data_IF_811422890361
#
_entry.id   IF_811422890361
#
_cell.length_a   1.000
_cell.length_b   1.000
_cell.length_c   1.000
_cell.angle_alpha   90.00
_cell.angle_beta   90.00
_cell.angle_gamma   90.00
#
_symmetry.space_group_name_H-M   'P 1'
#
loop_
_entity.id
_entity.type
_entity.pdbx_description
1 polymer ?
#
# COMPACT_ATOMS: atom_id res chain seq x y z
N UNK A 1 30.91 -21.71 0.31
CA UNK A 1 32.45 -22.21 1.32
C UNK A 1 31.41 -23.15 2.23
N UNK A 2 32.09 -24.64 2.24
CA UNK A 2 31.27 -25.62 3.27
C UNK A 2 30.34 -24.98 4.47
N UNK A 3 29.35 -25.82 4.58
CA UNK A 3 29.18 -26.39 5.50
C UNK A 3 28.28 -27.77 5.60
N UNK A 4 29.32 -29.12 5.86
CA UNK A 4 28.18 -30.16 6.10
C UNK A 4 28.39 -30.84 7.31
N UNK A 5 26.81 -30.84 7.73
CA UNK A 5 26.79 -31.30 9.15
C UNK A 5 25.67 -33.01 9.05
N UNK A 6 26.01 -33.73 9.10
CA UNK A 6 25.33 -34.89 9.39
C UNK A 6 24.73 -35.32 10.50
N UNK A 7 23.12 -35.68 10.63
CA UNK A 7 23.21 -36.71 11.97
C UNK A 7 21.77 -37.51 11.36
N UNK A 8 21.75 -38.25 11.24
CA UNK A 8 21.28 -39.82 11.22
C UNK A 8 20.61 -40.93 12.16
N UNK A 9 19.51 -41.02 12.20
CA UNK A 9 18.59 -42.00 12.95
C UNK A 9 17.32 -41.24 14.21
N UNK A 10 16.29 -41.67 14.38
CA UNK A 10 16.08 -42.85 14.75
C UNK A 10 14.24 -43.12 14.12
N UNK A 11 14.12 -44.37 13.77
CA UNK A 11 12.86 -45.36 13.15
C UNK A 11 12.43 -45.29 14.28
N UNK A 12 10.71 -45.03 14.78
CA UNK A 12 10.11 -45.80 15.35
C UNK A 12 8.50 -46.46 14.70
N UNK A 13 7.74 -46.80 14.95
CA UNK A 13 6.96 -47.63 14.07
C UNK A 13 5.11 -48.40 14.58
N UNK A 14 3.82 -47.70 13.97
CA UNK A 14 3.00 -48.05 14.32
C UNK A 14 2.42 -47.47 15.71
N UNK A 15 0.40 -47.27 15.34
CA UNK A 15 -0.70 -47.88 14.89
C UNK A 15 -1.43 -46.90 14.70
N UNK A 16 -2.65 -47.57 13.47
CA UNK A 16 -3.93 -46.93 13.41
C UNK A 16 -5.26 -47.21 14.64
N UNK A 17 -5.72 -46.18 14.91
CA UNK A 17 -7.19 -46.39 15.03
C UNK A 17 -7.90 -45.48 15.07
N UNK A 18 -8.90 -45.39 14.06
CA UNK A 18 -10.24 -44.34 14.01
C UNK A 18 -11.89 -44.65 14.32
N UNK A 19 -12.61 -44.34 14.79
CA UNK A 19 -13.33 -44.02 16.37
C UNK A 19 -14.74 -44.71 16.26
N UNK A 20 -15.38 -43.99 17.00
CA UNK A 20 -16.82 -44.33 16.64
C UNK A 20 -17.50 -42.49 17.08
N UNK A 21 -18.64 -42.29 16.18
CA UNK A 21 -19.16 -40.91 16.69
C UNK A 21 -20.65 -41.94 17.66
N UNK A 22 -20.80 -40.59 18.08
CA UNK A 22 -22.44 -40.39 18.01
C UNK A 22 -22.96 -39.27 18.81
N UNK A 23 -24.48 -38.89 18.18
CA UNK A 23 -25.28 -37.34 18.65
C UNK A 23 -24.81 -36.44 19.04
N UNK A 24 -25.07 -35.35 18.62
CA UNK A 24 -26.61 -34.56 18.35
C UNK A 24 -27.35 -33.64 19.82
N UNK A 25 -27.49 -32.75 20.35
CA UNK A 25 -28.60 -32.25 20.66
C UNK A 25 -28.53 -30.50 20.40
N UNK A 26 -29.64 -29.83 19.84
CA UNK A 26 -30.04 -29.08 19.82
C UNK A 26 -31.16 -28.17 20.32
N UNK A 27 -31.56 -27.30 20.95
CA UNK A 27 -32.77 -26.78 20.88
C UNK A 27 -32.21 -25.28 20.95
N UNK A 28 -33.04 -24.39 20.09
CA UNK A 28 -34.59 -24.39 20.08
C UNK A 28 -35.08 -22.87 20.38
N UNK A 29 -34.86 -22.42 19.37
CA UNK A 29 -35.37 -20.36 19.57
C UNK A 29 -36.36 -20.11 20.04
N UNK A 30 -36.21 -18.42 20.06
CA UNK A 30 -37.14 -17.49 20.76
C UNK A 30 -37.49 -16.57 19.81
N UNK A 31 -38.12 -16.11 18.56
CA UNK A 31 -38.27 -14.65 18.64
C UNK A 31 -39.47 -14.08 19.27
N UNK A 32 -38.88 -12.71 19.59
CA UNK A 32 -40.24 -12.05 20.08
C UNK A 32 -39.90 -10.50 19.47
N UNK A 33 -40.69 -9.96 18.46
CA UNK A 33 -40.35 -8.65 18.19
C UNK A 33 -41.82 -8.24 18.85
N UNK A 34 -41.50 -6.47 19.23
CA UNK A 34 -42.13 -5.85 19.50
C UNK A 34 -40.98 -4.57 19.79
N UNK A 35 -41.47 -2.92 19.70
CA UNK A 35 -42.35 -2.44 18.78
C UNK A 35 -42.35 -1.00 18.03
N UNK A 36 -43.01 -0.40 17.27
CA UNK A 36 -43.02 0.71 16.59
C UNK A 36 -43.34 2.26 18.23
N UNK A 37 -42.50 3.21 17.95
CA UNK A 37 -42.71 3.92 18.66
C UNK A 37 -42.45 5.49 18.50
N UNK A 38 -42.95 5.94 17.49
CA UNK A 38 -42.54 7.16 16.93
C UNK A 38 -42.90 8.25 17.68
N UNK A 39 -42.51 9.29 18.12
CA UNK A 39 -42.29 10.62 19.20
C UNK A 39 -42.21 11.78 17.75
N UNK A 40 -42.97 12.34 17.69
CA UNK A 40 -42.97 14.00 17.08
C UNK A 40 -43.04 15.39 18.21
N UNK A 41 -42.20 15.95 18.46
CA UNK A 41 -42.53 17.13 19.29
C UNK A 41 -41.43 18.62 18.67
N UNK A 42 -42.39 19.27 18.63
CA UNK A 42 -41.98 20.87 18.34
C UNK A 42 -41.13 21.54 19.30
N UNK A 43 -40.47 22.56 19.09
CA UNK A 43 -40.72 23.31 18.04
C UNK A 43 -40.60 24.61 18.40
N UNK A 44 -40.22 25.44 19.28
CA UNK A 44 -40.28 27.31 19.62
C UNK A 44 -38.85 27.16 19.76
N UNK A 45 -38.18 28.31 20.06
CA UNK A 45 -38.26 30.02 19.44
C UNK A 45 -37.28 30.78 19.89
N UNK A 46 -37.19 31.88 19.09
CA UNK A 46 -35.26 32.65 18.93
C UNK A 46 -35.66 33.46 19.96
N UNK A 47 -34.91 33.45 21.20
CA UNK A 47 -34.66 34.50 22.04
C UNK A 47 -33.61 34.92 21.76
N UNK A 48 -33.58 36.72 21.25
CA UNK A 48 -32.42 37.83 20.90
C UNK A 48 -32.19 38.03 22.64
N UNK A 49 -30.84 37.96 22.66
CA UNK A 49 -30.27 38.17 24.22
C UNK A 49 -29.15 39.26 23.63
N UNK A 50 -29.23 39.99 24.51
CA UNK A 50 -28.32 41.05 23.99
C UNK A 50 -27.85 41.50 24.74
N UNK A 51 -25.96 42.28 24.43
CA UNK A 51 -25.67 42.76 25.77
C UNK A 51 -25.21 42.35 27.06
N UNK A 52 -23.42 41.77 26.80
CA UNK A 52 -22.47 42.74 27.96
C UNK A 52 -21.06 42.60 27.36
N UNK A 53 -20.89 43.59 26.97
CA UNK A 53 -19.07 43.51 26.82
C UNK A 53 -17.94 43.44 28.10
N UNK A 54 -17.37 42.48 28.07
CA UNK A 54 -16.28 42.80 28.85
C UNK A 54 -14.86 43.64 28.55
N UNK A 55 -14.72 44.46 29.14
CA UNK A 55 -13.52 45.25 29.05
C UNK A 55 -12.02 44.73 29.33
N UNK A 56 -11.35 44.21 28.56
CA UNK A 56 -9.67 43.62 28.88
C UNK A 56 -9.47 44.53 30.61
N UNK A 57 -9.11 44.29 31.36
CA UNK A 57 -8.31 44.72 32.53
C UNK A 57 -7.24 44.78 32.38
N UNK A 58 -6.17 45.67 31.49
CA UNK A 58 -4.75 45.80 31.46
C UNK A 58 -4.26 45.87 33.25
N UNK A 59 -3.67 45.15 33.69
CA UNK A 59 -2.55 44.57 34.91
C UNK A 59 -1.26 44.61 34.76
N UNK A 60 -0.33 45.74 34.63
CA UNK A 60 1.34 45.98 34.67
C UNK A 60 1.49 44.66 35.80
N UNK A 61 2.26 43.72 35.20
CA UNK A 61 3.17 43.05 36.25
C UNK A 61 4.45 42.75 35.60
N UNK A 62 5.46 42.72 36.46
CA UNK A 62 7.07 42.65 35.58
C UNK A 62 7.35 41.38 34.69
N UNK A 63 8.10 41.78 33.72
CA UNK A 63 8.23 40.21 32.61
C UNK A 63 9.45 39.90 33.02
N UNK A 64 9.98 39.03 34.15
CA UNK A 64 10.46 37.95 34.16
C UNK A 64 10.52 37.15 33.02
N UNK A 65 10.96 37.56 31.88
CA UNK A 65 10.63 36.39 30.40
C UNK A 65 11.99 35.53 31.03
N UNK A 66 11.22 34.01 31.69
CA UNK A 66 12.23 33.45 30.97
C UNK A 66 11.78 32.64 29.80
N UNK A 67 12.66 32.53 28.76
CA UNK A 67 12.31 32.39 27.24
C UNK A 67 12.04 30.71 27.39
N UNK A 68 10.69 30.80 27.26
CA UNK A 68 9.95 28.91 26.99
C UNK A 68 10.41 28.58 25.67
N UNK A 69 11.53 27.91 25.34
CA UNK A 69 11.48 27.39 24.17
C UNK A 69 9.94 26.67 23.59
N UNK A 70 9.92 26.60 22.69
CA UNK A 70 9.36 26.25 21.83
C UNK A 70 9.04 24.79 21.34
N UNK A 71 8.49 24.46 22.27
CA UNK A 71 8.33 22.37 23.09
C UNK A 71 7.30 22.25 22.04
N UNK A 72 8.70 22.06 20.93
CA UNK A 72 7.61 21.06 19.72
C UNK A 72 7.90 19.57 20.17
N UNK A 73 6.05 18.81 20.36
CA UNK A 73 6.09 17.56 20.90
C UNK A 73 6.91 16.42 19.85
N UNK A 74 7.44 15.52 20.10
CA UNK A 74 7.79 15.01 19.28
C UNK A 74 6.60 14.02 18.59
N UNK A 75 7.09 13.59 17.39
CA UNK A 75 6.15 12.97 16.42
C UNK A 75 7.08 11.66 16.51
N UNK A 76 5.09 11.05 16.46
CA UNK A 76 5.41 9.21 16.39
C UNK A 76 4.90 8.55 15.15
N UNK A 77 5.61 7.41 14.35
CA UNK A 77 5.19 7.04 13.18
C UNK A 77 4.75 5.49 13.60
N UNK A 78 3.90 5.15 14.49
CA UNK A 78 3.42 3.36 14.97
C UNK A 78 2.89 3.06 13.64
N UNK A 79 2.83 3.21 12.36
CA UNK A 79 2.60 2.18 11.50
C UNK A 79 2.77 2.74 10.25
N UNK A 80 2.89 3.79 9.67
CA UNK A 80 3.66 4.39 8.32
C UNK A 80 5.03 4.92 8.77
N UNK A 81 6.00 4.59 8.70
CA UNK A 81 7.43 5.11 8.66
C UNK A 81 7.35 6.40 8.47
N UNK A 82 8.53 7.61 8.65
CA UNK A 82 8.81 8.83 8.25
C UNK A 82 7.61 9.79 8.08
N UNK A 83 6.34 9.34 7.04
CA UNK A 83 5.25 9.80 7.00
C UNK A 83 3.98 9.70 7.61
N UNK A 84 3.12 11.28 7.66
CA UNK A 84 1.82 11.36 8.60
C UNK A 84 2.06 11.04 10.33
N UNK A 85 3.11 11.70 11.05
CA UNK A 85 3.56 11.96 12.18
C UNK A 85 2.29 12.20 13.24
N UNK A 86 2.35 11.77 14.09
CA UNK A 86 1.32 12.01 15.20
C UNK A 86 1.58 12.21 16.71
N UNK A 87 1.09 13.00 17.41
CA UNK A 87 1.14 13.00 18.92
C UNK A 87 0.33 11.71 19.51
N UNK A 88 0.77 10.99 20.95
CA UNK A 88 -0.03 10.66 21.46
C UNK A 88 -1.21 11.83 22.46
N UNK A 89 -2.61 11.36 22.16
CA UNK A 89 -3.48 12.02 22.99
C UNK A 89 -4.30 11.04 23.63
N UNK A 90 -3.82 10.22 24.82
CA UNK A 90 -4.65 10.15 25.72
C UNK A 90 -6.20 10.37 26.32
N UNK A 91 -6.16 11.55 26.72
CA UNK A 91 -7.31 12.39 27.13
C UNK A 91 -8.09 13.08 26.27
N UNK A 92 -7.91 12.52 25.00
CA UNK A 92 -8.34 13.87 24.40
C UNK A 92 -10.50 13.09 23.65
N UNK A 93 -10.89 13.97 24.29
CA UNK A 93 -12.05 13.79 24.01
C UNK A 93 -13.22 12.71 22.53
N UNK A 94 -11.82 12.67 21.72
CA UNK A 94 -12.66 12.25 20.52
C UNK A 94 -11.69 11.30 20.14
N UNK A 95 -11.59 9.82 20.30
CA UNK A 95 -10.73 8.90 20.56
C UNK A 95 -10.69 8.16 19.17
N UNK A 96 -10.31 7.37 18.92
CA UNK A 96 -10.06 6.16 17.66
C UNK A 96 -11.16 5.46 18.14
N UNK A 97 -12.06 4.56 17.08
CA UNK A 97 -13.01 3.92 17.67
C UNK A 97 -12.61 2.67 16.73
N UNK A 98 -12.32 1.25 17.40
CA UNK A 98 -12.41 -0.10 17.14
C UNK A 98 -13.39 -0.05 16.15
N UNK A 99 -12.69 -0.87 14.54
CA UNK A 99 -14.06 -1.40 13.81
C UNK A 99 -14.26 -0.32 13.09
N UNK A 100 -13.61 1.08 13.03
CA UNK A 100 -14.33 2.32 11.77
C UNK A 100 -14.18 1.60 10.41
N UNK A 101 -15.03 2.53 9.51
CA UNK A 101 -14.59 2.24 7.95
C UNK A 101 -14.60 3.81 7.79
N UNK A 102 -13.45 3.49 6.99
CA UNK A 102 -13.18 5.22 6.44
C UNK A 102 -12.74 5.47 4.82
N UNK A 103 -14.16 5.95 4.11
CA UNK A 103 -13.29 6.60 2.90
C UNK A 103 -12.44 8.07 2.58
N UNK A 104 -11.65 7.85 2.12
CA UNK A 104 -11.05 9.01 1.69
C UNK A 104 -11.44 8.94 0.16
N UNK A 105 -12.05 10.45 0.02
CA UNK A 105 -11.67 10.67 -1.41
C UNK A 105 -10.75 11.93 -1.55
N UNK A 106 -9.89 11.05 -2.07
CA UNK A 106 -8.49 12.40 -2.64
C UNK A 106 -8.59 13.07 -3.69
N UNK A 107 -8.67 14.73 -3.93
CA UNK A 107 -8.63 14.84 -5.24
C UNK A 107 -7.74 16.05 -5.60
N UNK A 108 -6.93 16.10 -4.00
CA UNK A 108 -5.92 17.08 -4.17
C UNK A 108 -4.33 16.71 -4.80
N UNK A 109 -4.08 17.37 -6.13
CA UNK A 109 -2.98 17.45 -6.85
C UNK A 109 -1.65 17.81 -5.77
N UNK A 110 -0.34 17.48 -6.47
CA UNK A 110 0.59 18.22 -6.07
C UNK A 110 1.79 18.59 -7.03
N UNK A 111 2.85 19.51 -6.89
CA UNK A 111 3.97 19.47 -7.80
C UNK A 111 4.53 17.69 -7.72
N UNK A 112 4.84 17.95 -9.11
CA UNK A 112 5.25 16.70 -9.70
C UNK A 112 6.66 15.91 -9.05
N UNK A 113 7.52 16.62 -9.06
CA UNK A 113 8.57 16.15 -7.96
C UNK A 113 7.83 16.38 -6.77
N UNK A 114 7.32 16.50 -6.00
CA UNK A 114 6.47 16.42 -4.50
C UNK A 114 5.91 15.48 -3.83
N UNK A 115 5.87 14.91 -2.90
CA UNK A 115 4.78 13.67 -2.67
C UNK A 115 3.47 14.52 -2.45
N UNK A 116 2.38 14.05 -2.94
CA UNK A 116 1.21 14.41 -2.47
C UNK A 116 0.60 14.49 -1.28
N UNK A 117 0.16 15.67 -0.52
CA UNK A 117 -0.12 16.24 0.56
C UNK A 117 -1.15 15.55 1.40
N UNK A 118 -2.25 14.88 0.27
CA UNK A 118 -3.02 14.11 0.53
C UNK A 118 -2.50 12.65 1.09
N UNK A 119 -1.38 12.57 0.65
CA UNK A 119 -1.25 10.96 1.19
C UNK A 119 -0.61 11.04 2.79
N UNK A 120 0.03 11.83 2.41
CA UNK A 120 0.42 12.50 4.27
C UNK A 120 -0.99 12.40 5.28
N UNK A 121 -1.75 12.94 4.31
CA UNK A 121 -3.08 13.01 5.55
C UNK A 121 -3.76 11.23 5.55
N UNK A 122 -3.46 10.74 4.71
CA UNK A 122 -3.55 9.38 4.47
C UNK A 122 -2.75 8.67 5.79
N UNK A 123 -1.68 8.69 5.70
CA UNK A 123 -0.89 8.15 6.69
C UNK A 123 -0.89 8.56 8.03
N UNK A 124 -1.24 9.43 8.35
CA UNK A 124 -1.93 10.52 9.60
C UNK A 124 -3.01 9.34 9.80
N UNK A 125 -3.78 9.63 8.99
CA UNK A 125 -5.28 8.39 9.71
C UNK A 125 -4.34 7.02 10.01
N UNK A 126 -3.83 6.68 9.22
CA UNK A 126 -3.20 5.02 9.51
C UNK A 126 -2.60 5.37 11.02
N UNK A 127 -1.68 6.04 11.07
CA UNK A 127 -0.84 6.60 12.60
C UNK A 127 -1.33 7.28 13.70
N UNK A 128 -2.92 7.75 12.93
CA UNK A 128 -3.80 8.18 14.20
C UNK A 128 -4.67 6.92 15.24
N UNK A 129 -4.69 5.92 14.04
CA UNK A 129 -5.67 4.61 14.57
C UNK A 129 -4.64 3.66 15.26
N UNK A 130 -3.50 3.51 14.78
CA UNK A 130 -2.12 2.73 15.14
C UNK A 130 -1.81 2.90 16.59
N UNK A 131 -1.60 4.41 16.91
CA UNK A 131 -1.07 4.75 18.30
C UNK A 131 -1.48 6.37 18.47
N UNK A 132 -2.32 7.18 18.30
CA UNK A 132 -2.89 8.67 18.18
C UNK A 132 -3.59 8.40 19.70
N UNK A 133 -4.15 7.48 19.86
CA UNK A 133 -5.43 7.61 20.64
C UNK A 133 -4.62 7.18 22.04
N UNK A 134 -5.28 6.82 23.02
CA UNK A 134 -5.40 6.07 24.30
C UNK A 134 -4.44 4.80 24.21
N UNK A 135 -5.34 4.06 23.13
CA UNK A 135 -5.03 3.05 22.68
C UNK A 135 -5.01 2.28 21.47
N UNK A 136 -4.21 1.60 20.50
CA UNK A 136 -4.52 1.51 19.09
C UNK A 136 -5.72 0.89 19.02
N UNK A 137 -6.30 1.01 17.43
CA UNK A 137 -7.74 0.62 17.52
C UNK A 137 -8.01 0.72 15.78
N UNK A 138 -8.79 -0.92 15.57
CA UNK A 138 -8.62 -1.68 14.08
C UNK A 138 -9.98 -0.47 13.62
N UNK A 139 -8.96 -0.46 11.98
CA UNK A 139 -9.84 0.35 10.92
C UNK A 139 -9.37 -0.12 9.86
N UNK A 140 -10.38 0.10 8.82
CA UNK A 140 -10.36 -0.16 7.26
C UNK A 140 -10.59 0.88 6.62
N UNK A 141 -9.39 1.64 5.69
CA UNK A 141 -9.14 2.37 5.22
C UNK A 141 -9.58 2.60 3.62
N UNK A 142 -10.42 2.83 3.23
CA UNK A 142 -9.95 3.13 1.56
C UNK A 142 -9.62 4.02 1.04
N UNK A 143 -8.89 4.26 0.24
CA UNK A 143 -9.08 6.07 -0.83
C UNK A 143 -9.12 5.78 -2.02
N UNK A 144 -9.71 6.59 -2.52
CA UNK A 144 -10.21 6.50 -4.03
C UNK A 144 -9.78 7.87 -4.64
N UNK A 145 -8.46 7.90 -5.60
CA UNK A 145 -7.89 8.95 -6.22
C UNK A 145 -8.59 9.68 -7.61
N UNK A 146 -8.78 10.94 -7.60
CA UNK A 146 -9.59 11.36 -8.76
C UNK A 146 -9.55 12.92 -8.83
N UNK A 147 -9.71 13.25 -9.99
CA UNK A 147 -9.16 15.01 -9.69
C UNK A 147 -7.50 15.05 -9.74
N UNK A 148 -6.96 16.22 -9.65
CA UNK A 148 -5.58 17.14 -9.69
C UNK A 148 -4.87 15.69 -8.48
N UNK A 149 -5.28 14.56 -8.14
CA UNK A 149 -4.45 13.45 -7.43
C UNK A 149 -4.52 12.09 -8.37
N UNK A 150 -5.47 12.36 -9.20
CA UNK A 150 -5.67 10.99 -11.04
C UNK A 150 -4.10 10.10 -10.72
N UNK A 151 -3.56 10.95 -11.19
CA UNK A 151 -1.64 10.56 -11.79
C UNK A 151 -0.72 10.55 -10.93
N UNK A 152 -0.95 10.66 -9.41
CA UNK A 152 -0.29 10.35 -8.27
C UNK A 152 -0.51 8.65 -8.34
N UNK A 153 -1.01 7.47 -8.98
CA UNK A 153 -1.08 6.25 -8.47
C UNK A 153 -0.33 5.82 -9.57
N UNK A 154 0.39 6.74 -10.81
CA UNK A 154 1.00 5.75 -11.77
C UNK A 154 2.48 5.08 -11.59
N UNK A 155 2.69 4.11 -12.05
CA UNK A 155 4.00 3.40 -12.49
C UNK A 155 5.06 4.52 -12.13
N UNK A 156 6.32 3.99 -12.04
CA UNK A 156 7.73 5.29 -12.16
C UNK A 156 7.99 5.66 -13.26
N UNK A 157 8.00 4.76 -14.29
CA UNK A 157 8.18 4.96 -15.37
C UNK A 157 6.88 5.53 -16.72
N UNK A 158 5.88 5.79 -16.38
CA UNK A 158 4.80 6.47 -16.43
C UNK A 158 4.40 7.64 -16.37
N UNK A 159 4.68 8.13 -14.76
CA UNK A 159 5.24 9.06 -14.36
C UNK A 159 5.79 10.11 -14.91
N UNK A 160 7.19 9.33 -15.06
CA UNK A 160 8.42 10.41 -15.34
C UNK A 160 8.15 10.44 -17.04
N UNK A 161 7.71 9.44 -17.28
CA UNK A 161 7.24 10.00 -19.30
C UNK A 161 6.40 10.96 -19.46
N UNK A 162 5.21 11.17 -18.39
CA UNK A 162 3.89 12.47 -18.39
C UNK A 162 4.58 13.44 -18.04
N UNK A 163 5.46 13.57 -16.43
CA UNK A 163 5.99 14.36 -16.07
C UNK A 163 7.18 15.19 -15.88
N UNK A 164 8.11 14.50 -16.72
CA UNK A 164 9.69 14.78 -16.86
C UNK A 164 10.52 14.95 -15.94
N UNK A 165 10.23 13.71 -14.73
CA UNK A 165 10.62 13.59 -13.67
C UNK A 165 11.48 12.57 -13.16
N UNK A 166 12.74 12.36 -12.28
CA UNK A 166 13.28 10.76 -12.22
C UNK A 166 12.56 9.78 -11.76
N UNK A 167 10.95 9.94 -11.43
CA UNK A 167 10.37 8.57 -11.51
C UNK A 167 8.87 9.40 -10.78
N UNK A 168 7.88 8.36 -9.64
CA UNK A 168 6.85 9.04 -8.91
C UNK A 168 7.09 9.08 -7.49
N UNK A 169 7.49 10.57 -7.37
CA UNK A 169 7.53 10.63 -5.77
C UNK A 169 6.87 10.22 -4.69
N UNK A 170 5.20 9.61 -4.76
CA UNK A 170 4.25 9.23 -4.06
C UNK A 170 4.45 7.65 -3.96
N UNK A 171 5.21 7.15 -4.70
CA UNK A 171 5.40 5.39 -4.88
C UNK A 171 5.48 4.67 -3.65
N UNK A 172 6.54 5.09 -2.73
CA UNK A 172 7.43 4.68 -1.14
C UNK A 172 6.28 5.09 -0.56
N UNK A 173 5.48 6.11 -0.26
CA UNK A 173 3.78 6.03 0.90
C UNK A 173 2.54 5.12 0.28
N UNK A 174 2.61 5.48 -1.12
CA UNK A 174 1.61 4.23 -1.14
C UNK A 174 1.64 3.22 -1.09
N UNK A 175 3.04 2.64 -1.53
CA UNK A 175 3.24 1.16 -0.79
C UNK A 175 2.76 1.06 0.51
N UNK A 176 3.87 1.78 1.17
CA UNK A 176 3.50 1.73 2.69
C UNK A 176 2.70 1.60 3.11
N UNK A 177 1.50 2.24 2.65
CA UNK A 177 0.07 2.32 2.79
C UNK A 177 -0.86 0.92 2.35
N UNK A 178 -0.57 0.48 0.89
CA UNK A 178 -0.70 -0.57 0.59
C UNK A 178 -0.80 -1.91 1.81
N UNK A 179 0.62 -1.90 1.89
CA UNK A 179 1.23 -3.05 3.03
C UNK A 179 1.01 -2.69 4.71
N UNK A 180 0.46 -1.74 4.89
CA UNK A 180 -0.46 -1.04 6.09
C UNK A 180 -1.90 -1.77 5.95
N UNK A 181 -2.82 -2.41 5.01
CA UNK A 181 -3.81 -2.69 4.87
C UNK A 181 -4.78 -1.53 4.13
N UNK A 182 -4.66 -0.20 3.59
CA UNK A 182 -5.67 0.67 2.86
C UNK A 182 -5.38 -0.06 1.32
N UNK A 183 -7.02 -0.41 1.27
CA UNK A 183 -7.63 -0.30 -0.27
C UNK A 183 -7.01 1.06 -0.72
N UNK A 184 -6.27 0.62 -1.91
CA UNK A 184 -6.49 2.26 -2.87
C UNK A 184 -7.26 1.77 -4.25
N UNK A 185 -7.71 2.84 -4.34
CA UNK A 185 -8.44 2.76 -6.25
C UNK A 185 -8.51 4.29 -6.85
N UNK A 186 -8.29 4.27 -8.16
CA UNK A 186 -8.03 5.47 -8.87
C UNK A 186 -9.42 5.52 -9.81
N UNK A 187 -9.51 6.14 -10.14
CA UNK A 187 -11.28 6.47 -10.70
C UNK A 187 -10.83 6.69 -12.91
N UNK A 188 -11.50 5.33 -12.90
CA UNK A 188 -10.63 5.30 -14.70
C UNK A 188 -11.20 6.31 -15.50
N UNK A 189 -12.37 6.26 -15.17
CA UNK A 189 -12.72 7.75 -16.19
C UNK A 189 -12.27 9.68 -16.18
N UNK A 190 -10.92 9.74 -14.69
CA UNK A 190 -10.49 10.62 -14.70
C UNK A 190 -8.85 10.02 -15.41
N UNK A 191 -8.70 8.92 -15.49
CA UNK A 191 -7.29 8.13 -15.33
C UNK A 191 -7.21 8.46 -17.36
N UNK A 192 -8.32 7.94 -18.32
CA UNK A 192 -8.70 7.90 -19.00
C UNK A 192 -8.50 9.27 -19.14
N UNK A 193 -9.57 10.38 -19.49
CA UNK A 193 -9.54 11.57 -20.04
C UNK A 193 -8.24 12.80 -19.27
N UNK A 194 -6.99 12.24 -18.88
CA UNK A 194 -6.08 12.38 -18.50
C UNK A 194 -4.77 12.05 -19.26
N UNK A 195 -5.61 11.12 -20.58
CA UNK A 195 -4.26 10.23 -20.91
C UNK A 195 -3.30 9.56 -20.38
N UNK A 196 -4.41 8.55 -19.83
CA UNK A 196 -3.37 7.12 -19.03
C UNK A 196 -4.14 6.03 -18.76
N UNK A 197 -3.80 5.07 -19.12
CA UNK A 197 -4.92 3.61 -19.32
C UNK A 197 -4.37 2.97 -17.62
N UNK A 198 -5.32 1.83 -17.65
CA UNK A 198 -4.97 1.00 -16.69
C UNK A 198 -4.15 0.48 -16.13
N UNK A 199 -3.19 -0.21 -17.65
CA UNK A 199 -1.74 -0.05 -17.49
C UNK A 199 -0.62 0.77 -16.97
N UNK A 200 -0.71 1.59 -16.79
CA UNK A 200 -0.09 2.59 -16.30
C UNK A 200 -0.20 2.55 -14.68
N UNK A 201 -0.77 2.34 -13.85
CA UNK A 201 -1.29 2.05 -12.72
C UNK A 201 -0.30 1.13 -11.80
N UNK A 202 0.02 1.66 -10.25
CA UNK A 202 0.72 0.56 -9.67
C UNK A 202 -0.06 -0.39 -9.14
N UNK A 203 0.39 -1.66 -9.26
CA UNK A 203 -0.41 -2.90 -8.76
C UNK A 203 -1.41 -3.21 -8.16
N UNK A 204 -0.86 -2.63 -7.00
CA UNK A 204 -1.92 -2.53 -5.61
C UNK A 204 -2.52 -1.16 -5.47
N UNK A 205 -2.80 -0.68 -6.77
CA UNK A 205 -3.72 0.11 -6.89
C UNK A 205 -5.01 0.18 -8.01
N UNK A 206 -6.26 -0.39 -7.74
CA UNK A 206 -7.08 -1.03 -8.27
C UNK A 206 -8.04 0.06 -9.20
N UNK A 207 -7.63 -0.14 -10.66
CA UNK A 207 -8.80 0.72 -11.81
C UNK A 207 -10.16 0.69 -10.76
N UNK A 208 -11.25 1.41 -10.63
CA UNK A 208 -12.32 1.62 -10.73
C UNK A 208 -12.97 1.89 -11.80
N UNK A 209 -14.25 1.74 -12.10
CA UNK A 209 -15.48 2.85 -13.16
C UNK A 209 -15.27 4.26 -13.20
N UNK A 210 -15.59 4.56 -11.83
CA UNK A 210 -15.08 5.57 -11.60
C UNK A 210 -15.29 5.99 -9.91
N UNK A 211 -14.48 7.15 -9.63
CA UNK A 211 -14.68 7.65 -8.01
C UNK A 211 -16.12 7.31 -7.83
N UNK A 212 -17.12 8.12 -8.62
CA UNK A 212 -18.59 8.26 -8.03
C UNK A 212 -18.98 6.50 -7.38
N UNK A 213 -18.60 6.04 -8.60
CA UNK A 213 -19.00 4.29 -7.96
C UNK A 213 -18.10 3.89 -6.96
N UNK A 214 -17.43 3.95 -6.51
CA UNK A 214 -16.03 3.56 -5.13
C UNK A 214 -17.10 4.44 -4.15
N UNK A 215 -16.96 5.61 -3.93
CA UNK A 215 -17.82 6.52 -3.16
C UNK A 215 -19.07 5.87 -2.59
N UNK A 216 -19.88 5.72 -3.27
CA UNK A 216 -21.42 5.02 -3.32
C UNK A 216 -21.25 3.66 -2.70
N UNK A 217 -20.51 2.84 -3.67
CA UNK A 217 -20.28 1.84 -2.87
C UNK A 217 -19.89 1.65 -1.28
N UNK A 218 -18.95 2.18 -1.00
CA UNK A 218 -18.15 2.01 0.28
C UNK A 218 -18.89 2.34 0.87
N UNK A 219 -19.94 3.61 0.90
CA UNK A 219 -20.72 4.31 2.01
C UNK A 219 -21.88 3.40 2.19
N UNK A 220 -22.42 2.74 1.07
CA UNK A 220 -23.20 1.55 1.33
C UNK A 220 -22.72 0.96 2.41
N UNK A 221 -21.55 0.27 2.35
CA UNK A 221 -20.68 -0.65 3.13
C UNK A 221 -20.59 -0.27 4.33
N UNK A 222 -20.72 1.12 4.47
CA UNK A 222 -21.03 1.62 6.21
C UNK A 222 -19.60 2.60 6.00
N UNK A 223 -18.89 2.99 5.29
CA UNK A 223 -17.63 3.76 5.11
C UNK A 223 -18.37 5.05 5.33
N UNK A 224 -17.80 5.66 6.50
CA UNK A 224 -17.83 6.89 6.86
C UNK A 224 -16.74 7.53 5.56
N UNK A 225 -17.46 9.04 5.08
CA UNK A 225 -17.25 9.60 4.04
C UNK A 225 -16.06 10.64 4.29
N UNK A 226 -14.63 10.93 4.00
CA UNK A 226 -13.50 12.26 4.24
C UNK A 226 -13.35 12.90 2.79
N UNK A 227 -13.56 13.84 2.35
CA UNK A 227 -13.08 14.89 0.95
C UNK A 227 -11.87 15.18 1.58
N UNK A 228 -10.89 14.64 0.72
CA UNK A 228 -9.38 15.56 0.95
C UNK A 228 -8.90 16.04 -0.51
N UNK A 229 -9.94 17.18 -0.38
CA UNK A 229 -10.03 18.26 -1.45
C UNK A 229 -8.55 19.25 -1.33
N UNK A 230 -8.01 19.56 -2.69
CA UNK A 230 -7.44 20.79 -2.39
C UNK A 230 -8.00 22.13 -2.03
N UNK A 231 -7.46 23.03 -0.50
CA UNK A 231 -8.05 23.81 0.14
C UNK A 231 -8.27 24.52 -1.40
N UNK A 232 -9.50 25.42 -1.18
CA UNK A 232 -9.83 26.67 -1.82
C UNK A 232 -9.03 27.23 -1.55
N UNK A 233 -8.01 28.18 -2.24
CA UNK A 233 -7.83 29.65 -1.82
C UNK A 233 -9.21 30.59 -2.08
N UNK A 234 -9.88 30.72 -0.89
CA UNK A 234 -10.50 31.91 -0.57
C UNK A 234 -9.85 33.12 -0.62
N UNK A 235 -9.87 33.21 -1.98
CA UNK A 235 -8.94 34.79 -2.94
C UNK A 235 -9.81 35.44 -2.50
N UNK A 236 -10.60 35.92 -1.45
CA UNK A 236 -11.08 36.90 -0.86
C UNK A 236 -11.46 38.16 -2.61
N UNK A 237 -12.81 38.37 -2.20
CA UNK A 237 -12.88 39.28 -3.80
C UNK A 237 -12.00 40.38 -3.05
N UNK A 238 -10.91 40.83 -3.96
CA UNK A 238 -10.55 42.10 -3.64
C UNK A 238 -11.01 43.25 -3.57
N UNK A 239 -10.98 44.60 -2.89
CA UNK A 239 -12.42 45.02 -2.88
C UNK A 239 -12.45 46.04 -3.80
N UNK A 240 -13.38 46.07 -4.92
CA UNK A 240 -13.77 46.44 -5.74
C UNK A 240 -14.11 48.38 -5.54
N UNK A 241 -12.84 48.65 -5.86
CA UNK A 241 -13.08 50.22 -6.13
C UNK A 241 -14.33 50.92 -6.25
N UNK A 242 -15.64 51.07 -5.92
CA UNK A 242 -16.88 51.58 -6.65
C UNK A 242 -16.47 53.19 -7.07
N UNK A 243 -16.09 53.01 -8.24
CA UNK A 243 -15.88 54.61 -8.99
C UNK A 243 -17.13 53.92 -9.87
N UNK A 244 -18.04 55.18 -10.13
CA UNK A 244 -18.94 55.61 -10.65
C UNK A 244 -18.09 55.90 -12.29
N UNK A 245 -19.38 55.82 -13.39
CA UNK A 245 -19.39 55.60 -14.71
C UNK A 245 -18.90 57.25 -15.23
N UNK A 246 -18.21 57.21 -16.22
CA UNK A 246 -18.75 57.83 -16.98
C UNK A 246 -18.62 57.12 -18.62
N UNK A 247 -18.91 57.58 -19.88
CA UNK A 247 -19.00 56.93 -21.32
C UNK A 247 -18.23 57.94 -22.04
N UNK A 248 -17.43 57.14 -23.15
CA UNK A 248 -17.51 57.10 -24.30
C UNK A 248 -16.37 56.74 -25.18
N UNK A 249 -16.86 55.94 -26.47
CA UNK A 249 -16.76 55.82 -27.55
C UNK A 249 -15.06 55.91 -28.56
N UNK A 250 -14.89 54.89 -29.10
CA UNK A 250 -14.51 55.38 -30.41
C UNK A 250 -12.62 54.32 -30.66
N UNK A 251 -12.83 53.61 -31.24
CA UNK A 251 -11.76 53.40 -33.01
C UNK A 251 -10.16 53.08 -32.49
N UNK A 252 -9.47 52.42 -33.31
CA UNK A 252 -8.56 52.17 -34.15
C UNK A 252 -7.17 51.71 -33.61
N UNK A 253 -6.69 50.73 -34.20
CA UNK A 253 -5.87 50.12 -35.50
C UNK A 253 -4.17 50.86 -34.96
N UNK A 254 -3.42 49.53 -34.54
CA UNK A 254 -1.97 49.36 -34.94
C UNK A 254 -0.86 49.36 -34.21
N UNK A 255 0.29 48.49 -35.29
CA UNK A 255 1.50 48.33 -35.35
C UNK A 255 2.21 47.91 -33.99
N UNK A 256 3.10 47.33 -34.36
CA UNK A 256 4.96 47.16 -33.79
C UNK A 256 5.42 45.96 -33.13
N UNK A 257 5.99 44.81 -33.90
CA UNK A 257 7.10 44.66 -33.59
C UNK A 257 8.08 43.91 -32.68
N UNK A 258 8.25 42.99 -32.16
CA UNK A 258 9.47 43.02 -31.69
C UNK A 258 9.92 41.63 -30.10
N UNK A 259 10.60 40.75 -30.29
CA UNK A 259 11.04 39.15 -29.01
C UNK A 259 12.07 39.87 -27.90
N UNK A 260 11.54 39.16 -27.39
CA UNK A 260 13.03 38.66 -26.13
C UNK A 260 13.31 37.23 -25.41
N UNK A 261 14.14 36.86 -25.67
CA UNK A 261 15.00 35.68 -24.99
C UNK A 261 15.60 36.07 -23.60
N UNK A 262 15.58 34.93 -22.73
CA UNK A 262 16.11 34.90 -21.48
C UNK A 262 16.10 33.57 -21.25
N UNK A 263 17.65 33.11 -21.37
CA UNK A 263 18.08 31.58 -20.76
C UNK A 263 18.81 32.12 -19.11
N UNK A 264 18.47 30.93 -18.41
CA UNK A 264 19.51 31.04 -17.21
C UNK A 264 19.75 29.45 -16.97
N UNK A 265 20.66 28.73 -17.58
CA UNK A 265 20.52 27.47 -16.70
C UNK A 265 21.86 27.85 -15.19
N UNK A 266 21.86 26.49 -14.45
CA UNK A 266 21.91 26.96 -13.03
C UNK A 266 21.99 25.70 -12.23
N UNK A 267 23.34 24.69 -12.82
CA UNK A 267 23.84 23.49 -12.48
C UNK A 267 24.38 23.50 -11.12
N UNK A 268 23.45 22.59 -9.80
CA UNK A 268 23.92 22.57 -8.68
C UNK A 268 23.71 20.72 -8.62
N UNK A 269 25.11 19.95 -9.05
CA UNK A 269 25.42 18.54 -8.36
C UNK A 269 25.59 18.82 -6.67
N UNK A 270 24.48 18.08 -5.63
CA UNK A 270 25.14 17.64 -4.82
C UNK A 270 25.08 16.24 -5.08
N UNK A 271 26.59 15.59 -4.07
CA UNK A 271 26.35 13.99 -4.05
C UNK A 271 25.55 13.24 -2.83
N UNK A 272 24.44 12.43 -3.15
CA UNK A 272 23.36 11.79 -2.36
C UNK A 272 23.20 10.15 -3.02
N UNK A 273 23.98 9.49 -2.63
CA UNK A 273 23.67 7.85 -2.87
C UNK A 273 22.66 7.56 -4.17
N UNK A 274 23.18 7.45 -5.51
CA UNK A 274 22.24 6.48 -6.50
C UNK A 274 22.07 4.90 -5.41
N UNK A 275 21.07 4.39 -6.20
CA UNK A 275 20.44 3.37 -6.50
C UNK A 275 20.72 3.39 -8.23
N UNK A 276 22.18 2.58 -8.70
CA UNK A 276 22.37 2.87 -9.93
C UNK A 276 21.69 2.62 -11.25
N UNK A 277 21.98 2.57 -12.42
CA UNK A 277 21.48 2.43 -13.87
C UNK A 277 21.15 0.48 -13.55
N UNK A 278 22.12 0.05 -13.39
CA UNK A 278 22.25 -1.42 -13.27
C UNK A 278 20.90 -2.12 -12.76
N UNK A 279 20.30 -1.47 -11.63
CA UNK A 279 19.84 -2.11 -10.34
C UNK A 279 18.06 -1.67 -11.61
N UNK A 280 17.63 -0.99 -12.14
CA UNK A 280 16.73 -1.03 -12.91
C UNK A 280 16.78 -1.37 -14.27
N UNK A 281 17.73 -1.63 -14.60
CA UNK A 281 18.22 -2.14 -16.16
C UNK A 281 17.79 -3.78 -15.82
N UNK A 282 18.27 -4.24 -14.58
CA UNK A 282 17.98 -5.62 -14.10
C UNK A 282 16.80 -6.18 -14.15
N UNK A 283 15.87 -4.90 -12.80
CA UNK A 283 14.52 -5.41 -12.84
C UNK A 283 13.70 -5.68 -13.98
N UNK A 284 13.88 -4.68 -15.22
CA UNK A 284 13.49 -4.62 -16.13
C UNK A 284 13.70 -5.95 -17.11
N UNK A 285 15.38 -6.57 -17.04
CA UNK A 285 15.21 -7.56 -17.66
C UNK A 285 14.74 -8.96 -17.16
N UNK A 286 14.25 -9.17 -15.99
CA UNK A 286 14.10 -10.44 -14.97
C UNK A 286 12.21 -9.98 -15.45
N UNK A 287 11.68 -8.29 -15.51
CA UNK A 287 10.66 -8.82 -15.86
C UNK A 287 10.03 -9.22 -17.45
N UNK A 288 11.18 -8.69 -18.39
CA UNK A 288 10.83 -9.10 -19.59
C UNK A 288 10.88 -10.73 -19.59
N UNK A 289 12.47 -11.44 -19.23
CA UNK A 289 12.12 -12.84 -18.92
C UNK A 289 10.74 -13.65 -18.20
N UNK A 290 10.44 -12.96 -17.17
CA UNK A 290 9.16 -13.48 -16.93
C UNK A 290 8.09 -13.44 -17.86
N UNK A 291 7.69 -12.25 -18.52
CA UNK A 291 6.39 -12.38 -19.56
C UNK A 291 7.09 -13.04 -20.68
N UNK A 292 8.47 -13.43 -21.03
CA UNK A 292 8.44 -14.16 -21.93
C UNK A 292 8.02 -15.54 -21.50
N UNK A 293 8.61 -16.40 -20.83
CA UNK A 293 8.22 -17.68 -19.62
C UNK A 293 6.28 -17.55 -19.74
N UNK A 294 5.85 -16.35 -19.25
CA UNK A 294 4.70 -16.81 -19.31
C UNK A 294 4.04 -16.59 -20.30
N UNK A 295 4.38 -16.39 -21.45
CA UNK A 295 3.65 -15.98 -23.35
C UNK A 295 4.14 -18.19 -23.81
N UNK A 296 5.23 -18.44 -23.19
CA UNK A 296 5.34 -19.51 -23.75
C UNK A 296 5.02 -21.10 -22.77
N UNK A 297 4.21 -20.57 -21.87
CA UNK A 297 4.08 -21.51 -20.30
C UNK A 297 3.94 -22.61 -20.66
N UNK A 298 2.93 -23.22 -22.02
CA UNK A 298 2.68 -24.40 -22.34
C UNK A 298 3.72 -25.54 -22.78
N UNK A 299 4.63 -24.61 -23.17
CA UNK A 299 6.23 -24.81 -23.43
C UNK A 299 7.02 -25.73 -22.07
N UNK A 300 6.38 -25.73 -20.84
CA UNK A 300 7.27 -25.38 -19.79
C UNK A 300 6.60 -26.74 -19.10
N UNK A 301 7.58 -27.74 -19.06
CA UNK A 301 7.35 -29.30 -18.07
C UNK A 301 7.26 -28.88 -16.39
N UNK A 302 7.30 -28.71 -15.71
CA UNK A 302 7.78 -29.21 -14.25
C UNK A 302 6.89 -29.84 -13.15
N UNK A 303 7.70 -30.48 -12.67
CA UNK A 303 7.52 -31.76 -12.04
C UNK A 303 7.57 -31.32 -10.58
N UNK A 304 7.22 -31.28 -9.16
CA UNK A 304 7.42 -30.84 -7.94
C UNK A 304 7.12 -32.34 -7.20
N UNK A 305 8.23 -32.53 -5.75
CA UNK A 305 8.03 -33.78 -5.10
C UNK A 305 8.30 -32.58 -3.85
N UNK A 306 7.60 -32.78 -3.12
CA UNK A 306 7.48 -31.85 -1.43
C UNK A 306 8.55 -33.37 -0.21
N UNK A 307 9.16 -32.47 0.40
CA UNK A 307 9.96 -32.69 0.88
C UNK A 307 9.83 -32.64 2.28
N UNK A 308 9.66 -33.90 3.55
CA UNK A 308 9.51 -34.01 5.04
C UNK A 308 10.03 -32.42 5.39
N UNK A 309 11.50 -32.17 4.69
CA UNK A 309 12.04 -30.76 5.31
C UNK A 309 12.87 -29.86 4.31
N UNK A 310 11.13 -30.23 3.56
CA UNK A 310 11.15 -28.63 2.06
C UNK A 310 10.53 -29.40 0.93
N UNK A 311 11.35 -28.86 -0.48
CA UNK A 311 10.78 -29.09 -1.68
C UNK A 311 11.88 -29.28 -2.76
N UNK A 312 11.54 -30.17 -3.85
CA UNK A 312 12.43 -30.15 -5.06
C UNK A 312 11.67 -30.37 -6.15
N UNK A 313 12.11 -29.38 -6.94
CA UNK A 313 11.39 -29.01 -8.23
C UNK A 313 12.22 -28.87 -9.16
N UNK A 314 11.48 -29.46 -10.17
CA UNK A 314 12.35 -29.42 -11.74
C UNK A 314 11.71 -28.98 -12.99
N UNK A 315 12.04 -28.08 -13.21
CA UNK A 315 11.49 -27.18 -14.56
C UNK A 315 12.02 -27.17 -16.07
N UNK A 316 11.82 -27.94 -16.60
CA UNK A 316 12.78 -27.92 -18.81
C UNK A 316 11.52 -27.33 -19.31
N UNK A 317 12.25 -27.16 -20.32
CA UNK A 317 11.74 -27.40 -21.68
C UNK A 317 11.94 -27.91 -23.07
N UNK A 318 11.52 -28.34 -24.05
CA UNK A 318 12.06 -29.14 -25.12
C UNK A 318 12.53 -28.12 -26.14
N UNK A 319 11.55 -26.55 -25.92
CA UNK A 319 12.45 -25.13 -26.20
C UNK A 319 13.72 -24.80 -25.57
N UNK A 320 14.29 -24.83 -26.78
CA UNK A 320 15.77 -24.18 -26.16
C UNK A 320 15.76 -22.81 -25.78
N UNK A 321 15.38 -21.86 -26.39
CA UNK A 321 14.89 -20.60 -25.62
C UNK A 321 14.28 -20.31 -24.70
N UNK A 322 13.66 -21.16 -24.13
CA UNK A 322 12.89 -21.26 -22.96
C UNK A 322 13.52 -21.90 -21.71
N UNK A 323 14.54 -23.05 -22.18
CA UNK A 323 15.14 -23.78 -21.46
C UNK A 323 16.24 -22.67 -20.86
N UNK A 324 16.86 -21.59 -21.69
CA UNK A 324 18.03 -20.86 -21.66
C UNK A 324 17.50 -20.06 -20.49
N UNK A 325 15.90 -19.24 -20.81
CA UNK A 325 15.68 -18.18 -19.82
C UNK A 325 15.09 -19.04 -18.63
N UNK A 326 14.94 -20.16 -18.49
CA UNK A 326 14.78 -21.04 -16.95
C UNK A 326 16.06 -21.07 -16.36
N UNK A 327 17.10 -20.86 -16.90
CA UNK A 327 18.49 -21.11 -16.31
C UNK A 327 19.06 -19.90 -16.05
N UNK A 328 18.26 -18.51 -16.74
CA UNK A 328 18.48 -16.73 -16.62
C UNK A 328 17.95 -16.50 -15.26
N UNK A 329 17.17 -17.09 -15.09
CA UNK A 329 15.71 -16.66 -14.06
C UNK A 329 15.87 -17.19 -12.90
N UNK A 330 15.84 -18.16 -12.57
CA UNK A 330 16.24 -18.84 -11.30
C UNK A 330 17.59 -18.39 -10.46
N UNK A 331 18.79 -17.98 -10.86
CA UNK A 331 19.19 -17.37 -9.85
C UNK A 331 18.92 -16.06 -9.70
N UNK A 332 18.75 -15.45 -10.79
CA UNK A 332 18.58 -13.99 -10.72
C UNK A 332 17.41 -13.71 -9.82
N UNK A 333 16.40 -14.84 -9.22
CA UNK A 333 15.24 -14.78 -8.64
C UNK A 333 15.89 -14.99 -6.86
N UNK A 334 16.76 -15.60 -6.88
CA UNK A 334 17.51 -15.94 -5.81
C UNK A 334 18.46 -14.90 -5.17
N UNK A 335 19.10 -14.04 -6.55
CA UNK A 335 20.19 -12.88 -6.54
C UNK A 335 19.20 -11.81 -5.62
N UNK A 336 18.04 -11.96 -5.96
CA UNK A 336 16.83 -10.87 -5.06
C UNK A 336 15.93 -10.87 -3.73
N UNK A 337 16.21 -12.04 -4.01
CA UNK A 337 15.62 -12.56 -2.25
C UNK A 337 16.72 -12.42 -1.42
N UNK A 338 18.07 -12.87 -1.59
CA UNK A 338 19.19 -12.85 -0.55
C UNK A 338 19.86 -10.95 -0.96
N UNK A 339 19.79 -9.94 -1.85
CA UNK A 339 19.78 -9.17 -1.76
C UNK A 339 18.97 -7.86 -1.72
N UNK A 340 17.88 -8.45 -0.57
CA UNK A 340 16.24 -7.67 -0.56
C UNK A 340 16.27 -6.17 -1.67
N UNK A 341 15.59 -7.13 -3.37
CA UNK A 341 15.59 -6.15 -4.04
C UNK A 341 14.65 -7.15 -4.65
N UNK A 342 13.41 -7.22 -3.98
CA UNK A 342 11.95 -7.94 -4.58
C UNK A 342 11.45 -7.73 -5.86
N UNK A 343 11.42 -8.28 -6.66
CA UNK A 343 10.36 -8.03 -7.77
C UNK A 343 8.88 -7.62 -7.44
N UNK A 344 8.14 -6.84 -7.69
CA UNK A 344 6.81 -6.28 -7.14
C UNK A 344 5.90 -7.63 -7.18
N UNK A 345 5.49 -9.07 -7.82
CA UNK A 345 4.57 -9.77 -7.08
C UNK A 345 5.51 -10.30 -6.13
N UNK A 346 6.58 -10.16 -5.66
CA UNK A 346 7.74 -10.79 -4.35
C UNK A 346 7.00 -10.06 -3.26
N UNK A 347 6.88 -8.88 -3.01
CA UNK A 347 6.25 -7.56 -2.29
C UNK A 347 4.88 -7.93 -1.67
N UNK A 348 3.82 -8.43 -2.25
CA UNK A 348 2.78 -8.54 -1.96
C UNK A 348 2.35 -9.97 -1.50
N UNK A 349 2.14 -10.87 -2.55
CA UNK A 349 1.99 -11.87 -2.47
C UNK A 349 2.49 -12.83 -0.70
N UNK A 350 1.57 -13.22 -0.24
CA UNK A 350 2.17 -13.79 1.26
C UNK A 350 2.82 -14.70 1.30
N UNK A 351 3.04 -15.71 0.58
CA UNK A 351 3.94 -16.73 0.43
C UNK A 351 5.95 -16.38 0.32
N UNK A 352 5.61 -15.39 -0.25
CA UNK A 352 6.84 -14.87 -1.62
C UNK A 352 7.91 -13.50 0.29
N UNK A 353 6.42 -12.80 0.61
CA UNK A 353 6.65 -12.15 1.79
C UNK A 353 7.36 -12.71 3.14
N UNK A 354 6.75 -14.38 3.36
CA UNK A 354 7.32 -15.18 3.98
C UNK A 354 8.78 -15.55 3.69
N UNK A 355 8.93 -16.39 2.83
CA UNK A 355 10.05 -16.63 2.12
C UNK A 355 11.16 -15.26 2.34
N UNK A 356 10.85 -14.21 2.13
CA UNK A 356 12.28 -12.99 2.47
C UNK A 356 12.25 -12.88 3.64
N UNK A 357 11.03 -12.86 4.47
CA UNK A 357 11.44 -12.87 5.85
C UNK A 357 12.17 -13.80 6.81
N UNK A 358 12.29 -14.93 5.81
CA UNK A 358 12.76 -15.78 6.56
C UNK A 358 14.21 -16.51 5.15
N UNK A 359 14.56 -15.79 4.92
CA UNK A 359 15.49 -16.14 3.50
C UNK A 359 17.61 -16.44 4.47
N UNK A 360 17.53 -16.60 5.79
CA UNK A 360 18.54 -17.06 6.23
C UNK A 360 17.76 -18.08 7.17
N UNK A 361 16.84 -19.23 7.11
CA UNK A 361 16.06 -19.94 7.31
C UNK A 361 15.70 -21.19 6.63
N UNK A 362 16.25 -21.00 5.49
CA UNK A 362 16.23 -22.44 4.61
C UNK A 362 17.62 -22.27 3.70
N UNK A 363 18.00 -23.05 3.16
CA UNK A 363 18.85 -23.53 2.21
C UNK A 363 18.68 -23.55 1.04
N UNK A 364 18.78 -22.65 -0.69
CA UNK A 364 18.73 -22.96 -1.97
C UNK A 364 19.40 -23.61 -2.72
N UNK A 365 19.20 -24.85 -2.89
CA UNK A 365 20.27 -24.92 -4.06
C UNK A 365 19.50 -25.21 -5.22
N UNK A 366 20.37 -25.23 -6.36
CA UNK A 366 19.59 -25.49 -8.04
C UNK A 366 20.87 -26.08 -8.76
N UNK A 367 20.69 -26.80 -9.57
CA UNK A 367 21.31 -27.25 -10.67
C UNK A 367 20.69 -27.58 -12.37
N UNK A 368 21.65 -26.82 -12.78
CA UNK A 368 21.39 -26.76 -14.62
C UNK A 368 21.05 -28.44 -14.90
N UNK A 369 19.69 -28.61 -15.88
CA UNK A 369 19.82 -30.07 -16.35
C UNK A 369 20.01 -29.60 -17.47
N UNK A 370 19.96 -30.20 -18.56
CA UNK A 370 19.92 -30.41 -20.04
C UNK A 370 18.89 -29.36 -20.94
N UNK A 371 17.58 -29.55 -19.83
CA UNK A 371 16.35 -28.59 -20.43
C UNK A 371 15.77 -27.68 -19.78
N UNK A 372 17.15 -27.20 -18.61
CA UNK A 372 16.53 -25.99 -17.71
C UNK A 372 16.78 -26.19 -16.41
N UNK A 373 16.40 -26.36 -15.52
CA UNK A 373 16.70 -26.08 -13.71
C UNK A 373 16.06 -27.26 -12.95
N UNK A 374 17.15 -27.81 -12.37
CA UNK A 374 16.36 -27.82 -10.79
C UNK A 374 16.60 -27.50 -9.11
N UNK A 375 15.67 -27.30 -8.88
CA UNK A 375 16.19 -26.61 -7.34
C UNK A 375 15.58 -27.12 -6.49
N UNK A 376 15.99 -27.27 -4.96
CA UNK A 376 16.07 -28.24 -4.23
C UNK A 376 15.61 -26.58 -2.97
N UNK A 377 14.73 -26.96 -1.71
CA UNK A 377 15.11 -26.02 -0.65
C UNK A 377 14.79 -26.59 0.62
N UNK A 378 15.81 -26.61 1.43
CA UNK A 378 15.36 -27.20 2.45
C UNK A 378 15.44 -26.34 3.75
N UNK A 379 14.46 -26.92 4.90
CA UNK A 379 14.90 -25.78 6.26
C UNK A 379 14.36 -27.03 7.15
N UNK A 380 15.27 -26.43 8.19
CA UNK A 380 15.08 -26.99 10.06
C UNK A 380 13.52 -26.50 10.24
N UNK A 381 13.12 -25.41 10.30
CA UNK A 381 11.86 -24.53 10.67
C UNK A 381 10.27 -25.37 10.30
N UNK A 382 9.71 -25.96 10.92
CA UNK A 382 8.39 -26.62 10.09
C UNK A 382 7.34 -25.68 9.88
N UNK A 383 7.53 -23.93 9.89
CA UNK A 383 7.14 -22.67 9.24
C UNK A 383 7.27 -22.53 7.98
N UNK A 384 8.91 -22.57 7.93
CA UNK A 384 9.65 -22.41 6.70
C UNK A 384 9.60 -24.07 5.31
N UNK A 385 9.15 -25.04 5.93
CA UNK A 385 9.35 -26.10 5.37
C UNK A 385 7.72 -25.78 4.82
N UNK A 386 6.65 -25.26 5.34
CA UNK A 386 5.26 -24.91 4.95
C UNK A 386 5.69 -23.86 3.16
N UNK A 387 5.86 -22.84 3.78
CA UNK A 387 6.54 -21.16 3.20
C UNK A 387 6.72 -21.97 1.95
N UNK A 388 8.07 -22.66 1.68
CA UNK A 388 8.70 -23.37 1.06
C UNK A 388 7.85 -24.58 0.22
N UNK A 389 6.85 -25.22 0.63
CA UNK A 389 6.22 -26.26 0.24
C UNK A 389 4.92 -25.37 -0.92
N UNK A 390 4.46 -24.63 0.00
CA UNK A 390 3.42 -23.36 -0.63
C UNK A 390 4.20 -22.88 -1.89
N UNK A 391 5.34 -22.40 -1.92
CA UNK A 391 5.59 -21.62 -2.91
C UNK A 391 6.34 -22.73 -4.14
N UNK A 392 6.14 -24.04 -4.24
CA UNK A 392 6.40 -24.87 -4.70
C UNK A 392 5.16 -24.97 -5.70
N UNK A 393 4.36 -25.29 -4.99
CA UNK A 393 2.65 -25.22 -5.59
C UNK A 393 2.73 -24.09 -6.03
N UNK A 394 2.51 -22.46 -5.61
CA UNK A 394 2.09 -21.42 -6.23
C UNK A 394 3.03 -21.38 -7.58
N UNK A 395 4.06 -21.69 -8.19
CA UNK A 395 4.85 -21.50 -9.37
C UNK A 395 4.34 -22.41 -10.08
N UNK A 396 3.78 -23.57 -9.32
CA UNK A 396 3.22 -24.78 -10.51
C UNK A 396 1.69 -24.38 -11.32
N UNK A 397 1.18 -23.23 -10.05
CA UNK A 397 0.10 -22.67 -10.65
C UNK A 397 0.56 -21.53 -11.50
N UNK A 398 1.51 -20.67 -10.90
CA UNK A 398 2.01 -19.44 -12.34
C UNK A 398 1.99 -20.28 -13.44
N UNK A 399 2.66 -21.30 -13.79
CA UNK A 399 2.51 -22.01 -15.36
C UNK A 399 1.81 -22.57 -15.87
N UNK A 400 0.69 -22.55 -14.82
CA UNK A 400 -0.93 -23.31 -15.05
C UNK A 400 -1.57 -21.93 -15.90
N UNK A 401 -2.09 -21.38 -15.24
CA UNK A 401 -3.03 -20.42 -15.32
C UNK A 401 -2.22 -18.77 -15.61
N UNK A 402 -0.69 -18.85 -16.15
CA UNK A 402 -0.25 -17.58 -16.37
C UNK A 402 -0.24 -16.57 -15.33
N UNK A 403 -0.41 -15.17 -15.92
CA UNK A 403 -0.67 -13.72 -14.98
C UNK A 403 -1.61 -13.72 -14.27
N UNK A 404 -2.73 -14.30 -14.57
CA UNK A 404 -4.20 -14.33 -14.18
C UNK A 404 -4.48 -14.71 -12.64
N UNK A 405 -3.03 -15.78 -12.18
CA UNK A 405 -2.47 -16.26 -10.81
C UNK A 405 -2.04 -15.32 -10.13
N UNK A 406 -1.18 -14.23 -10.76
CA UNK A 406 -0.85 -13.00 -9.89
C UNK A 406 -1.74 -11.68 -8.99
N UNK A 407 -3.27 -11.97 -9.52
CA UNK A 407 -4.16 -11.41 -9.48
C UNK A 407 -5.29 -12.25 -8.79
N UNK A 408 -4.75 -13.68 -8.58
CA UNK A 408 -5.58 -14.72 -7.53
C UNK A 408 -5.63 -14.48 -6.21
N UNK A 409 -6.24 -14.26 -5.32
CA UNK A 409 -6.00 -14.13 -3.62
C UNK A 409 -5.91 -15.21 -3.01
N UNK A 410 -4.50 -15.31 -2.16
CA UNK A 410 -4.09 -16.37 -1.99
C UNK A 410 -3.99 -16.16 -0.29
N UNK A 411 -4.22 -16.94 0.39
CA UNK A 411 -4.35 -17.11 2.16
C UNK A 411 -3.06 -18.39 1.84
N UNK A 412 -2.42 -17.78 3.26
CA UNK A 412 -1.15 -18.85 3.75
C UNK A 412 -2.50 -20.06 5.09
N UNK A 413 -1.75 -21.26 4.55
CA UNK A 413 -2.34 -22.29 5.64
C UNK A 413 -1.99 -21.90 6.66
N UNK A 414 -3.02 -21.90 7.88
CA UNK A 414 -2.98 -21.92 8.79
C UNK A 414 -1.79 -22.86 9.40
N UNK A 415 -0.59 -22.08 9.97
CA UNK A 415 0.37 -22.82 10.72
C UNK A 415 0.09 -22.76 12.23
N UNK A 416 -0.03 -24.12 13.12
CA UNK A 416 -0.08 -23.85 14.60
C UNK A 416 0.61 -23.65 15.19
N UNK A 417 0.70 -22.11 15.63
CA UNK A 417 1.35 -21.43 16.51
C UNK A 417 1.78 -22.46 17.45
N UNK A 418 3.12 -22.52 18.16
CA UNK A 418 3.97 -23.80 19.06
C UNK A 418 3.64 -23.01 19.89
N UNK A 419 2.66 -23.49 21.11
CA UNK A 419 1.88 -22.75 22.62
C UNK A 419 3.03 -22.50 23.53
N UNK A 420 2.67 -21.25 23.43
CA UNK A 420 3.98 -20.56 24.32
C UNK A 420 4.10 -20.96 25.24
N UNK A 421 5.48 -21.39 26.65
CA UNK A 421 4.86 -21.64 27.52
C UNK A 421 4.28 -21.34 28.67
N UNK A 422 3.05 -21.14 29.41
CA UNK A 422 2.61 -20.80 30.35
C UNK A 422 3.42 -19.98 31.19
N UNK A 423 3.61 -18.53 30.82
CA UNK A 423 4.19 -17.53 31.65
C UNK A 423 3.79 -17.28 32.94
N UNK A 424 4.15 -17.84 34.23
CA UNK A 424 3.80 -18.24 35.34
C UNK A 424 3.70 -16.73 36.14
N UNK A 425 2.72 -16.02 36.43
CA UNK A 425 2.67 -14.78 36.62
C UNK A 425 2.48 -14.87 38.25
N UNK A 426 4.07 -13.72 39.08
CA UNK A 426 4.11 -13.84 40.36
C UNK A 426 4.89 -12.48 40.51
#
# INVERSE_FOLDING_TARGET
>A
MKRVAFILNIVFLCAMASPPAYAQDQPGGQRRGMGFGGGRGAGFGPGFGQGRGMRMHATNGEATATETASGSHPLSYPRIADHGGVVKLSDAAQQPRAGTKLLVDLTSGSETNKINGGLEKVAKYVNLFAGGGAEPADVKIAVVFHGDATLAVLKPDAYAAKFHTDGNPNLKLLQQLSDAGVDLYVCGQSLISKGSEPSDVVMFVKTAVSAMTTVVNHQTDGYAYLPLAKAASIDAPSPEAVTTADTADSNKEDHGHGPGMGHGMGMGRGPGAGRGPGAMQGMQGDMTTLHAMFADRDKIKRTVKMLPDGAEAITESDDKAIADLLKEHVPAMEDRVLGDDPLPPMTFHPIFVGLIKHAEDYELSYEETEKGMKVTYQSEDPYVVMLVQEHAKLVSRFIKNGMEEIHTPYELPEFPKKAEPDGDVR
#
